data_IF_682401208419
#
_entry.id   IF_682401208419
#
_cell.length_a   1.000
_cell.length_b   1.000
_cell.length_c   1.000
_cell.angle_alpha   90.00
_cell.angle_beta   90.00
_cell.angle_gamma   90.00
#
_symmetry.space_group_name_H-M   'P 1'
#
loop_
_entity.id
_entity.type
_entity.pdbx_description
1 polymer ?
#
# COMPACT_ATOMS: atom_id res chain seq x y z
N UNK A 1 -14.99 -7.51 12.98
CA UNK A 1 -14.27 -8.85 11.88
C UNK A 1 -13.03 -9.34 12.54
N UNK A 2 -12.93 -10.85 12.74
CA UNK A 2 -12.11 -10.96 13.30
C UNK A 2 -10.33 -11.22 11.82
N UNK A 3 -8.75 -11.41 12.41
CA UNK A 3 -8.17 -11.31 11.72
C UNK A 3 -8.13 -12.07 10.35
N UNK A 4 -8.64 -13.51 10.58
CA UNK A 4 -8.63 -14.49 9.48
C UNK A 4 -9.41 -13.30 8.42
N UNK A 5 -11.29 -13.11 8.77
CA UNK A 5 -11.96 -12.37 7.87
C UNK A 5 -11.54 -10.95 7.51
N UNK A 6 -10.34 -9.85 8.20
CA UNK A 6 -9.95 -8.95 7.61
C UNK A 6 -8.93 -9.13 6.39
N UNK A 7 -7.90 -10.19 6.73
CA UNK A 7 -6.92 -11.31 5.46
C UNK A 7 -7.59 -11.43 4.26
N UNK A 8 -8.94 -12.25 4.06
CA UNK A 8 -9.56 -12.09 3.13
C UNK A 8 -10.05 -11.18 2.70
N UNK A 9 -10.70 -9.97 3.16
CA UNK A 9 -11.02 -9.21 2.40
C UNK A 9 -9.54 -8.14 2.15
N UNK A 10 -8.63 -8.49 2.52
CA UNK A 10 -7.32 -7.54 1.66
C UNK A 10 -7.11 -8.65 0.78
N UNK A 11 -7.21 -9.68 0.43
CA UNK A 11 -6.71 -10.22 -0.61
C UNK A 11 -7.63 -10.44 -1.68
N UNK A 12 -9.02 -10.08 -1.16
CA UNK A 12 -9.89 -9.84 -2.32
C UNK A 12 -10.09 -8.87 -2.99
N UNK A 13 -9.63 -7.56 -2.20
CA UNK A 13 -9.57 -5.94 -2.61
C UNK A 13 -8.23 -6.38 -3.73
N UNK A 14 -7.18 -6.85 -3.45
CA UNK A 14 -5.58 -6.90 -4.00
C UNK A 14 -5.93 -7.77 -5.74
N UNK A 15 -6.96 -8.68 -5.66
CA UNK A 15 -7.37 -9.61 -6.49
C UNK A 15 -8.59 -8.56 -7.31
N UNK A 16 -9.08 -7.36 -7.03
CA UNK A 16 -10.09 -7.23 -7.79
C UNK A 16 -9.65 -6.71 -8.47
N UNK A 17 -10.69 -6.05 -9.84
CA UNK A 17 -10.13 -5.48 -10.82
C UNK A 17 -10.39 -3.76 -10.62
N UNK A 18 -10.92 -3.63 -9.54
CA UNK A 18 -11.27 -2.11 -9.00
C UNK A 18 -9.38 -1.65 -8.60
N UNK A 19 -8.73 -2.46 -7.53
CA UNK A 19 -7.34 -2.35 -7.86
C UNK A 19 -6.63 -2.08 -8.40
N UNK A 20 -6.66 -3.61 -9.43
CA UNK A 20 -5.81 -3.64 -10.96
C UNK A 20 -5.88 -2.34 -11.48
N UNK A 21 -7.04 -1.58 -11.89
CA UNK A 21 -7.11 -0.59 -12.27
C UNK A 21 -6.26 1.08 -11.74
N UNK A 22 -6.63 0.93 -10.20
CA UNK A 22 -6.06 2.27 -9.62
C UNK A 22 -4.67 1.99 -9.29
N UNK A 23 -4.17 0.46 -8.90
CA UNK A 23 -2.36 0.24 -9.11
C UNK A 23 -2.03 0.56 -10.47
N UNK A 24 -2.77 0.28 -11.25
CA UNK A 24 -1.92 0.93 -12.82
C UNK A 24 -2.02 2.85 -12.99
N UNK A 25 -3.40 2.94 -12.60
CA UNK A 25 -2.75 4.73 -12.72
C UNK A 25 -2.63 5.22 -12.01
N UNK A 26 -2.06 4.64 -10.68
CA UNK A 26 -1.14 5.38 -9.61
C UNK A 26 -0.17 5.17 -10.12
N UNK A 27 0.19 4.26 -10.45
CA UNK A 27 1.64 3.97 -11.06
C UNK A 27 2.31 4.85 -12.08
N UNK A 28 1.22 5.30 -13.14
CA UNK A 28 1.08 5.95 -14.26
C UNK A 28 1.68 7.52 -13.53
N UNK A 29 0.52 7.70 -12.66
CA UNK A 29 0.99 8.94 -12.07
C UNK A 29 1.70 9.46 -11.35
N UNK A 30 2.92 8.62 -10.87
CA UNK A 30 4.27 8.69 -9.98
C UNK A 30 5.27 8.87 -11.18
N UNK A 31 5.39 8.01 -12.53
CA UNK A 31 6.13 8.24 -13.42
C UNK A 31 6.02 9.48 -13.99
N UNK A 32 4.42 10.07 -14.56
CA UNK A 32 4.57 11.40 -15.21
C UNK A 32 4.29 12.64 -13.78
N UNK A 33 4.35 12.25 -12.57
CA UNK A 33 4.88 13.50 -11.65
C UNK A 33 6.23 13.35 -11.72
N UNK A 34 7.15 12.06 -11.60
CA UNK A 34 9.10 12.09 -11.77
C UNK A 34 9.36 12.98 -13.63
N UNK A 35 8.62 12.26 -14.07
CA UNK A 35 8.87 12.85 -15.52
C UNK A 35 8.38 14.49 -15.51
N UNK A 36 7.30 15.63 -15.47
CA UNK A 36 7.38 16.53 -14.64
C UNK A 36 8.43 17.25 -13.84
N UNK A 37 9.07 16.71 -13.01
CA UNK A 37 10.27 17.12 -12.19
C UNK A 37 11.54 17.39 -13.30
N UNK A 38 11.88 16.11 -13.99
CA UNK A 38 12.76 15.65 -14.72
C UNK A 38 13.04 16.56 -15.62
N UNK A 39 12.28 16.79 -16.17
CA UNK A 39 11.28 17.49 -18.13
C UNK A 39 12.03 19.41 -17.81
N UNK A 40 11.76 19.58 -16.53
CA UNK A 40 11.13 20.79 -15.78
C UNK A 40 12.54 21.61 -15.38
N UNK A 41 14.01 22.14 -15.90
CA UNK A 41 14.99 22.75 -15.33
C UNK A 41 14.79 23.90 -14.64
N UNK A 42 13.73 24.64 -14.86
CA UNK A 42 13.35 25.91 -13.77
C UNK A 42 11.68 25.88 -13.12
N UNK A 43 11.56 24.32 -12.44
CA UNK A 43 10.55 24.56 -11.62
C UNK A 43 10.99 24.75 -10.24
N UNK A 44 9.72 25.80 -9.80
CA UNK A 44 10.58 26.20 -8.20
C UNK A 44 10.60 24.98 -7.64
N UNK A 45 11.03 25.30 -6.28
CA UNK A 45 11.87 24.12 -5.11
C UNK A 45 10.44 24.02 -4.51
N UNK A 46 9.37 24.78 -3.98
CA UNK A 46 8.60 24.45 -3.26
C UNK A 46 7.47 23.61 -4.07
N UNK A 47 7.06 23.84 -5.74
CA UNK A 47 6.52 22.65 -6.29
C UNK A 47 7.54 21.35 -6.29
N UNK A 48 8.67 21.23 -6.46
CA UNK A 48 9.45 20.25 -6.58
C UNK A 48 9.38 19.62 -5.35
N UNK A 49 9.32 19.55 -4.16
CA UNK A 49 8.83 18.98 -2.81
C UNK A 49 7.48 18.63 -2.84
N UNK A 50 6.63 19.28 -3.61
CA UNK A 50 5.13 19.18 -3.09
C UNK A 50 4.90 17.70 -4.15
N UNK A 51 5.44 17.93 -5.17
CA UNK A 51 5.79 16.68 -6.42
C UNK A 51 6.18 15.48 -5.41
N UNK A 52 7.19 15.69 -4.70
CA UNK A 52 8.19 14.12 -4.02
C UNK A 52 7.09 13.94 -3.34
N UNK A 53 6.33 14.53 -2.32
CA UNK A 53 5.42 14.35 -1.45
C UNK A 53 4.32 13.61 -2.24
N UNK A 54 4.06 14.17 -3.09
CA UNK A 54 2.59 13.28 -4.18
C UNK A 54 2.99 11.52 -4.50
N UNK A 55 4.48 12.18 -4.91
CA UNK A 55 5.06 10.68 -5.40
C UNK A 55 5.14 9.65 -4.00
N UNK A 56 5.90 10.13 -3.08
CA UNK A 56 5.54 9.19 -1.83
C UNK A 56 4.55 8.95 -0.90
N UNK A 57 3.94 9.86 -1.10
CA UNK A 57 2.16 9.09 -0.93
C UNK A 57 1.46 7.85 -1.52
N UNK A 58 1.77 8.46 -3.17
CA UNK A 58 1.25 7.57 -3.49
C UNK A 58 1.54 5.87 -3.53
N UNK A 59 2.88 6.00 -3.69
CA UNK A 59 3.89 4.72 -2.98
C UNK A 59 2.91 4.35 -2.23
N UNK A 60 3.05 5.19 -1.18
CA UNK A 60 2.36 4.36 0.47
C UNK A 60 1.27 3.64 0.55
N UNK A 61 0.62 4.31 -0.98
CA UNK A 61 -1.01 3.71 -0.78
C UNK A 61 -0.93 2.31 -1.71
N UNK A 62 -0.21 2.22 -2.50
CA UNK A 62 -0.02 0.67 -3.27
C UNK A 62 0.53 0.02 -2.38
N UNK A 63 1.35 -0.05 -1.42
CA UNK A 63 2.14 -0.73 -0.27
C UNK A 63 0.88 -1.28 0.40
N UNK A 64 0.24 -0.17 0.85
CA UNK A 64 -0.66 -0.18 1.81
C UNK A 64 -1.33 -1.75 1.89
N UNK A 65 -2.27 -2.35 0.89
CA UNK A 65 -2.67 -3.86 0.95
C UNK A 65 -1.67 -4.75 1.72
N UNK A 66 -0.94 -5.02 1.07
CA UNK A 66 0.55 -5.93 1.33
C UNK A 66 1.26 -5.67 2.47
N UNK A 67 1.15 -3.95 3.62
CA UNK A 67 1.49 -4.16 5.11
C UNK A 67 0.68 -4.83 5.62
N UNK A 68 -0.35 -4.15 5.02
CA UNK A 68 -1.70 -4.58 6.02
C UNK A 68 -1.78 -6.32 6.41
N UNK A 69 -1.82 -7.08 5.14
CA UNK A 69 -1.86 -8.49 4.65
C UNK A 69 -0.45 -8.91 6.04
N UNK A 70 0.44 -8.07 5.76
CA UNK A 70 1.69 -8.88 6.63
C UNK A 70 1.33 -9.02 8.02
N UNK A 71 0.80 -7.48 8.15
CA UNK A 71 0.11 -7.69 10.08
C UNK A 71 -0.75 -8.59 10.35
N UNK A 72 -1.68 -9.39 9.22
CA UNK A 72 -3.03 -9.72 10.00
C UNK A 72 -2.57 -11.33 10.17
N UNK A 73 -1.68 -11.06 9.10
CA UNK A 73 -1.33 -12.73 9.04
C UNK A 73 0.16 -13.31 10.46
N UNK A 74 0.71 -12.26 10.69
CA UNK A 74 1.75 -12.28 12.10
C UNK A 74 0.37 -11.83 13.23
N UNK A 75 -0.83 -11.32 13.42
CA UNK A 75 -1.17 -11.72 14.06
C UNK A 75 -2.57 -12.62 14.50
N UNK A 76 -2.67 -13.31 13.66
CA UNK A 76 -3.20 -14.65 13.34
C UNK A 76 -1.70 -15.94 13.72
N UNK A 77 -0.91 -15.48 13.66
CA UNK A 77 -0.08 -16.58 14.01
C UNK A 77 -0.19 -16.49 15.59
N UNK A 78 0.11 -15.47 16.07
CA UNK A 78 0.29 -15.26 17.52
C UNK A 78 -0.78 -15.42 18.42
N UNK A 79 -2.30 -15.34 17.30
CA UNK A 79 -3.73 -15.72 18.48
C UNK A 79 -3.50 -17.11 17.94
N UNK A 80 -2.43 -17.91 17.59
CA UNK A 80 -2.68 -19.37 17.25
C UNK A 80 -1.64 -20.02 18.38
N UNK A 81 -0.64 -19.60 18.45
CA UNK A 81 0.04 -19.62 19.54
C UNK A 81 0.13 -19.92 21.23
N UNK A 82 -1.30 -19.09 21.24
CA UNK A 82 -1.73 -18.23 22.53
C UNK A 82 -2.42 -19.49 22.92
N UNK A 83 -3.43 -20.27 21.86
CA UNK A 83 -4.06 -21.20 22.18
C UNK A 83 -3.68 -22.71 22.47
N UNK A 84 -2.46 -22.94 21.97
CA UNK A 84 -1.60 -23.75 21.79
C UNK A 84 -1.03 -24.22 23.24
N UNK A 85 -0.27 -22.78 24.13
CA UNK A 85 0.25 -23.00 25.45
C UNK A 85 -1.00 -22.62 26.25
N UNK A 86 -1.81 -22.35 26.70
CA UNK A 86 -3.07 -22.95 27.53
C UNK A 86 -3.77 -23.76 27.26
N UNK A 87 -3.67 -25.03 26.68
CA UNK A 87 -4.08 -26.57 27.16
C UNK A 87 -3.27 -27.56 26.88
N UNK A 88 -2.18 -27.10 27.75
CA UNK A 88 -1.17 -27.73 28.36
C UNK A 88 -0.74 -27.51 30.01
#
# INVERSE_FOLDING_TARGET
MNSKAKLRAVDDLMKSKGWQVLNQIMKDEIVSSAMSIADNASMDLQEINFRRGSIWAAKQMLEMPIRLRQKLEAEIALDTDDRQTTDD
#
